data_IF_097378717052
#
_entry.id   IF_097378717052
#
_cell.length_a   1.000
_cell.length_b   1.000
_cell.length_c   1.000
_cell.angle_alpha   90.00
_cell.angle_beta   90.00
_cell.angle_gamma   90.00
#
_symmetry.space_group_name_H-M   'P 1'
#
loop_
_entity.id
_entity.type
_entity.pdbx_description
1 polymer ?
#
# COMPACT_ATOMS: atom_id res chain seq x y z
N UNK A 1 -23.31 10.03 -19.93
CA UNK A 1 -23.91 11.09 -18.64
C UNK A 1 -23.04 10.02 -17.77
N UNK A 2 -22.23 10.99 -17.03
CA UNK A 2 -20.92 10.46 -16.03
C UNK A 2 -21.69 10.27 -15.09
N UNK A 3 -21.17 8.94 -14.31
CA UNK A 3 -21.38 8.54 -12.81
C UNK A 3 -21.14 9.38 -12.46
N UNK A 4 -22.08 9.45 -11.31
CA UNK A 4 -22.09 9.74 -10.04
C UNK A 4 -22.52 8.86 -8.73
N UNK A 5 -21.11 8.91 -7.65
CA UNK A 5 -21.32 7.83 -6.83
C UNK A 5 -21.10 8.49 -5.36
N UNK A 6 -21.64 8.44 -4.41
CA UNK A 6 -21.21 8.70 -3.00
C UNK A 6 -19.70 8.99 -2.24
N UNK A 7 -19.34 10.21 -2.69
CA UNK A 7 -18.10 9.81 -1.98
C UNK A 7 -17.53 9.15 -0.68
N UNK A 8 -18.26 8.87 -0.17
CA UNK A 8 -18.39 8.21 1.66
C UNK A 8 -17.93 6.44 0.70
N UNK A 9 -18.76 6.17 -0.46
CA UNK A 9 -18.26 4.82 -0.85
C UNK A 9 -17.00 4.44 -1.67
N UNK A 10 -16.69 5.80 -2.74
CA UNK A 10 -15.93 5.89 -3.28
C UNK A 10 -13.98 6.10 -2.00
N UNK A 11 -14.39 6.33 -0.58
CA UNK A 11 -13.34 6.56 0.44
C UNK A 11 -13.70 5.21 1.19
N UNK A 12 -14.73 4.10 1.51
CA UNK A 12 -14.72 2.91 1.95
C UNK A 12 -14.08 2.12 0.97
N UNK A 13 -14.30 1.95 -0.76
CA UNK A 13 -13.70 0.82 -1.91
C UNK A 13 -12.22 1.31 -2.05
N UNK A 14 -11.56 2.19 -1.34
CA UNK A 14 -10.24 3.15 -1.51
C UNK A 14 -9.16 2.32 -0.42
N UNK A 15 -10.49 2.50 0.38
CA UNK A 15 -9.83 1.89 1.83
C UNK A 15 -9.22 0.39 1.62
N UNK A 16 -10.24 -0.29 1.59
CA UNK A 16 -10.29 -1.78 1.34
C UNK A 16 -9.27 -1.81 0.09
N UNK A 17 -8.92 -1.42 -0.98
CA UNK A 17 -7.96 -1.57 -2.33
C UNK A 17 -6.61 -1.20 -1.38
N UNK A 18 -6.46 -0.26 -0.82
CA UNK A 18 -4.99 0.08 -0.23
C UNK A 18 -4.83 -1.13 0.92
N UNK A 19 -5.41 -1.63 1.94
CA UNK A 19 -5.45 -2.80 3.10
C UNK A 19 -5.36 -4.07 2.58
N UNK A 20 -6.05 -4.41 1.31
CA UNK A 20 -6.27 -5.61 0.71
C UNK A 20 -7.28 -5.97 1.40
N UNK A 21 -8.34 -5.78 2.08
CA UNK A 21 -9.63 -6.27 2.96
C UNK A 21 -11.01 -7.03 1.96
N UNK A 22 -11.39 -7.08 2.31
CA UNK A 22 -12.81 -7.30 1.82
C UNK A 22 -13.52 -6.32 1.38
N UNK A 23 -14.22 -6.14 1.11
CA UNK A 23 -15.42 -4.92 0.79
C UNK A 23 -16.74 -6.01 1.55
N UNK A 24 -17.44 -4.95 2.31
CA UNK A 24 -18.19 -5.86 2.69
C UNK A 24 -19.70 -5.21 2.28
N UNK A 25 -20.10 -5.50 1.12
CA UNK A 25 -20.93 -4.99 0.31
C UNK A 25 -22.56 -5.08 0.80
N UNK A 26 -22.97 -5.77 2.10
CA UNK A 26 -24.26 -6.64 2.23
C UNK A 26 -25.02 -4.91 2.54
N UNK A 27 -24.39 -3.73 2.87
CA UNK A 27 -25.37 -2.76 3.42
C UNK A 27 -25.19 -1.85 1.79
N UNK A 28 -25.14 -1.56 0.89
CA UNK A 28 -25.09 -0.71 -0.21
C UNK A 28 -25.67 -1.25 -1.41
N UNK A 29 -26.76 -0.61 -1.87
CA UNK A 29 -27.62 -1.45 -3.36
C UNK A 29 -27.02 -0.55 -4.36
N UNK A 30 -25.61 -1.05 -4.46
CA UNK A 30 -25.15 -0.36 -5.85
C UNK A 30 -24.69 -1.43 -6.95
N UNK A 31 -25.26 -0.62 -8.21
CA UNK A 31 -24.96 -1.83 -9.19
C UNK A 31 -23.60 -2.65 -9.43
N UNK A 32 -23.60 -4.02 -9.36
CA UNK A 32 -22.61 -4.47 -9.49
C UNK A 32 -21.69 -3.68 -10.91
N UNK A 33 -21.80 -3.65 -11.94
CA UNK A 33 -21.16 -3.24 -12.76
C UNK A 33 -20.09 -1.78 -12.26
N UNK A 34 -21.18 -0.84 -11.54
CA UNK A 34 -20.31 0.57 -11.15
C UNK A 34 -19.43 -0.03 -10.33
N UNK A 35 -19.84 -0.76 -9.30
CA UNK A 35 -18.83 -1.47 -8.52
C UNK A 35 -17.27 -1.89 -8.97
N UNK A 36 -17.81 -2.94 -9.93
CA UNK A 36 -16.08 -3.41 -10.59
C UNK A 36 -15.66 -2.41 -11.17
N UNK A 37 -16.09 -1.40 -11.76
CA UNK A 37 -15.58 -0.14 -12.51
C UNK A 37 -14.90 0.45 -11.51
N UNK A 38 -15.58 1.29 -10.29
CA UNK A 38 -14.97 1.67 -9.27
C UNK A 38 -13.50 0.86 -8.26
N UNK A 39 -13.70 -0.08 -8.50
CA UNK A 39 -12.79 -1.24 -7.69
C UNK A 39 -11.36 -1.21 -8.78
N UNK A 40 -11.67 -1.50 -10.24
CA UNK A 40 -10.43 -1.50 -11.21
C UNK A 40 -9.51 0.04 -11.04
N UNK A 41 -10.88 1.08 -11.18
CA UNK A 41 -10.22 2.62 -11.39
C UNK A 41 -9.09 2.66 -10.18
N UNK A 42 -9.95 2.51 -8.86
CA UNK A 42 -9.41 2.63 -7.33
C UNK A 42 -7.78 1.11 -7.16
N UNK A 43 -7.97 0.66 -7.84
CA UNK A 43 -6.49 -0.55 -8.05
C UNK A 43 -5.67 0.52 -8.69
N UNK A 44 -6.20 0.20 -9.94
CA UNK A 44 -5.38 1.23 -10.90
C UNK A 44 -4.27 2.28 -10.80
N UNK A 45 -4.91 3.12 -9.61
CA UNK A 45 -4.54 4.22 -9.17
C UNK A 45 -3.87 4.24 -7.68
N UNK A 46 -3.37 2.85 -7.02
CA UNK A 46 -3.31 2.47 -6.27
C UNK A 46 -2.08 1.59 -6.45
N UNK A 47 -2.18 1.23 -7.80
CA UNK A 47 -0.53 0.75 -8.37
C UNK A 47 0.51 1.83 -8.88
N UNK A 48 -0.13 3.08 -8.94
CA UNK A 48 0.66 4.35 -9.58
C UNK A 48 1.75 4.77 -8.19
N UNK A 49 2.79 5.11 -8.44
CA UNK A 49 3.97 5.95 -7.78
C UNK A 49 3.94 7.31 -7.86
N UNK A 50 4.38 8.10 -7.06
CA UNK A 50 4.79 9.44 -7.17
C UNK A 50 4.75 9.87 -8.65
N UNK A 51 6.09 8.95 -9.28
CA UNK A 51 6.35 9.49 -10.29
C UNK A 51 5.58 9.49 -11.77
N UNK A 52 4.34 8.80 -11.20
CA UNK A 52 3.29 8.53 -12.71
C UNK A 52 2.24 9.57 -12.55
N UNK A 53 1.05 9.85 -13.77
CA UNK A 53 -0.07 10.82 -14.06
C UNK A 53 -1.27 10.00 -13.56
N UNK A 54 -1.74 10.61 -12.18
CA UNK A 54 -3.34 9.74 -12.60
C UNK A 54 -4.36 10.06 -12.91
N UNK A 55 -4.00 11.35 -13.80
CA UNK A 55 -5.09 11.93 -14.16
C UNK A 55 -5.15 11.20 -15.41
N UNK A 56 -4.35 10.63 -16.15
CA UNK A 56 -4.30 9.73 -17.41
C UNK A 56 -5.18 8.42 -16.85
N UNK A 57 -5.07 7.91 -15.70
CA UNK A 57 -6.59 6.89 -14.82
C UNK A 57 -7.58 7.32 -14.98
N UNK A 58 -7.89 8.68 -14.50
CA UNK A 58 -9.27 9.54 -14.18
C UNK A 58 -9.78 9.60 -15.40
N UNK A 59 -9.06 10.27 -16.48
CA UNK A 59 -9.53 10.66 -17.36
C UNK A 59 -10.19 9.51 -18.55
N UNK A 60 -9.66 8.26 -18.38
CA UNK A 60 -10.33 7.31 -19.15
C UNK A 60 -12.06 6.12 -18.46
N UNK A 61 -11.96 6.82 -17.16
CA UNK A 61 -13.36 6.90 -16.43
C UNK A 61 -14.44 7.33 -16.58
N UNK A 62 -16.17 6.93 -16.29
CA UNK A 62 -16.55 7.60 -16.79
C UNK A 62 -17.30 8.29 -15.65
N UNK A 63 -16.59 8.44 -14.62
CA UNK A 63 -16.80 8.87 -13.21
C UNK A 63 -17.13 10.47 -13.35
N UNK A 64 -18.01 10.92 -12.49
CA UNK A 64 -17.85 12.67 -12.59
C UNK A 64 -16.68 13.50 -12.38
N UNK A 65 -17.06 14.52 -12.53
CA UNK A 65 -15.33 15.47 -12.44
C UNK A 65 -15.11 15.60 -10.98
N UNK A 66 -16.50 16.02 -10.06
CA UNK A 66 -16.48 15.70 -8.04
C UNK A 66 -16.07 14.29 -7.73
N UNK A 67 -16.22 13.41 -8.59
CA UNK A 67 -15.91 11.93 -7.94
C UNK A 67 -14.14 11.72 -8.26
N UNK A 68 -14.05 12.27 -9.52
CA UNK A 68 -12.43 12.14 -10.09
C UNK A 68 -11.47 12.91 -9.04
N UNK A 69 -11.91 14.20 -8.89
CA UNK A 69 -11.58 15.21 -8.03
C UNK A 69 -11.21 14.45 -6.40
N UNK A 70 -12.09 13.96 -6.21
CA UNK A 70 -12.59 13.10 -4.93
C UNK A 70 -11.05 12.02 -4.93
N UNK A 71 -10.99 10.79 -5.93
CA UNK A 71 -10.31 10.17 -5.64
C UNK A 71 -9.07 9.85 -6.20
N UNK A 72 -8.92 11.47 -6.66
CA UNK A 72 -7.34 12.04 -6.88
C UNK A 72 -6.59 12.49 -5.59
N UNK A 73 -7.65 13.43 -4.74
CA UNK A 73 -7.37 13.48 -3.31
C UNK A 73 -6.85 12.52 -2.54
N UNK A 74 -7.43 11.43 -2.70
CA UNK A 74 -7.08 9.70 -2.08
C UNK A 74 -5.83 9.31 -2.46
N UNK A 75 -5.69 9.38 -3.83
CA UNK A 75 -4.24 9.16 -4.38
C UNK A 75 -3.28 10.37 -4.11
N UNK A 76 -3.11 11.53 -3.89
CA UNK A 76 -2.46 12.42 -3.14
C UNK A 76 -2.09 12.06 -1.61
N UNK A 77 -3.50 11.62 -0.79
CA UNK A 77 -3.18 11.34 0.72
C UNK A 77 -2.48 9.97 0.39
N UNK A 78 -2.26 8.90 -0.29
CA UNK A 78 -1.58 8.13 -0.47
C UNK A 78 -0.32 8.34 -0.04
N UNK A 79 0.31 7.48 1.76
CA UNK A 79 1.79 7.52 1.50
C UNK A 79 2.23 6.81 0.78
N UNK A 80 3.39 7.63 0.31
CA UNK A 80 4.55 7.10 -1.06
C UNK A 80 4.92 5.27 -0.45
N UNK A 81 5.05 4.75 -1.31
CA UNK A 81 4.88 3.36 -1.14
C UNK A 81 5.62 2.68 -0.21
N UNK A 82 6.76 3.58 0.85
CA UNK A 82 7.80 3.29 1.23
C UNK A 82 7.37 2.15 2.39
N UNK A 83 8.05 1.36 1.39
CA UNK A 83 9.00 -0.18 2.37
C UNK A 83 8.72 0.14 3.63
N UNK A 84 7.46 0.13 4.95
CA UNK A 84 8.04 1.16 6.19
C UNK A 84 8.84 0.04 6.89
N UNK A 85 10.44 0.14 6.97
CA UNK A 85 11.27 -0.50 7.46
C UNK A 85 11.90 0.75 8.11
N UNK A 86 12.54 0.51 9.85
CA UNK A 86 12.88 1.02 10.95
C UNK A 86 13.79 0.30 11.85
N UNK A 87 14.52 1.54 12.42
CA UNK A 87 15.19 0.63 13.62
C UNK A 87 14.94 1.46 14.76
N UNK A 88 14.42 0.38 16.13
CA UNK A 88 14.02 0.66 16.80
C UNK A 88 15.38 0.81 18.12
N UNK A 89 15.55 1.45 19.55
CA UNK A 89 16.77 0.72 19.81
C UNK A 89 15.61 0.83 21.33
N UNK A 90 16.25 -0.72 21.67
CA UNK A 90 15.37 -1.15 22.99
C UNK A 90 15.77 -1.34 24.31
N UNK A 91 15.85 -1.68 25.04
CA UNK A 91 16.53 -1.70 26.11
C UNK A 91 16.20 -3.28 26.39
N UNK A 92 17.59 -4.24 25.96
CA UNK A 92 17.59 -5.67 27.00
C UNK A 92 17.93 -5.48 28.08
N UNK A 93 17.48 -6.25 28.81
CA UNK A 93 17.62 -6.64 30.14
C UNK A 93 18.12 -7.95 30.43
N UNK A 94 19.87 -8.29 30.18
CA UNK A 94 20.36 -9.04 31.05
C UNK A 94 20.07 -9.25 32.22
N UNK A 95 20.45 -10.53 32.82
CA UNK A 95 20.37 -10.39 34.39
C UNK A 95 21.34 -9.72 35.01
N UNK A 96 22.55 -9.14 34.49
CA UNK A 96 23.41 -8.85 35.14
C UNK A 96 23.29 -7.32 34.77
N UNK A 97 22.84 -7.03 33.61
CA UNK A 97 22.78 -5.45 32.92
C UNK A 97 22.04 -5.17 32.30
N UNK A 98 21.52 -4.13 32.05
CA UNK A 98 20.59 -3.22 30.93
C UNK A 98 21.42 -2.65 29.96
N UNK A 99 21.41 -2.83 28.64
CA UNK A 99 22.15 -2.56 27.70
C UNK A 99 21.08 -1.96 26.51
N UNK A 100 21.79 -1.22 25.34
CA UNK A 100 20.65 -0.58 24.23
C UNK A 100 20.66 -1.67 23.11
N UNK A 101 19.95 -2.24 22.47
CA UNK A 101 20.26 -2.94 21.33
C UNK A 101 19.15 -2.54 20.24
N UNK A 102 19.55 -2.23 19.18
CA UNK A 102 19.01 -2.25 17.79
C UNK A 102 18.11 -3.84 17.42
N UNK A 103 17.30 -3.00 16.93
CA UNK A 103 15.89 -3.82 16.69
C UNK A 103 15.31 -3.39 15.11
N UNK A 104 15.47 -4.26 13.95
CA UNK A 104 14.80 -3.78 12.66
C UNK A 104 13.67 -4.46 12.66
N UNK A 105 12.40 -3.27 12.16
CA UNK A 105 11.02 -3.66 11.95
C UNK A 105 11.13 -4.01 9.68
N UNK A 106 10.67 -4.27 9.50
CA UNK A 106 10.02 -3.87 8.37
C UNK A 106 8.51 -4.58 7.85
N UNK A 107 7.87 -3.83 7.12
CA UNK A 107 6.61 -4.29 6.62
C UNK A 107 6.45 -5.07 4.77
N UNK A 108 6.83 -6.23 5.29
CA UNK A 108 6.10 -7.30 3.84
C UNK A 108 5.02 -7.42 3.73
N UNK A 109 3.84 -7.16 2.34
CA UNK A 109 2.51 -7.89 2.32
C UNK A 109 1.48 -7.67 3.67
N UNK A 110 1.81 -6.13 4.43
CA UNK A 110 1.44 -6.09 5.58
C UNK A 110 1.34 -6.34 7.12
N UNK A 111 2.34 -7.31 6.55
CA UNK A 111 3.26 -8.19 8.25
C UNK A 111 4.10 -7.17 8.62
N UNK A 112 3.99 -6.78 10.07
CA UNK A 112 5.74 -6.54 10.24
C UNK A 112 6.18 -7.68 10.79
N UNK A 113 7.37 -7.75 10.28
CA UNK A 113 8.62 -8.21 10.66
C UNK A 113 9.49 -7.84 11.63
N UNK A 114 9.85 -8.13 12.83
CA UNK A 114 10.83 -7.55 13.59
C UNK A 114 12.18 -8.96 13.31
N UNK A 115 13.45 -8.19 13.70
CA UNK A 115 14.54 -8.82 13.68
C UNK A 115 15.32 -8.18 14.43
N UNK A 116 17.11 -8.98 14.67
CA UNK A 116 17.97 -8.20 15.45
C UNK A 116 19.05 -7.97 14.31
N UNK A 117 19.75 -7.22 14.11
CA UNK A 117 20.90 -6.56 13.22
C UNK A 117 21.68 -7.77 12.22
N UNK A 118 21.96 -9.27 12.95
CA UNK A 118 22.36 -10.29 12.50
C UNK A 118 22.06 -10.54 11.35
N UNK A 119 20.48 -10.93 11.87
CA UNK A 119 19.54 -11.34 10.88
C UNK A 119 19.02 -10.32 9.60
N UNK A 120 18.98 -9.28 10.28
CA UNK A 120 18.86 -8.29 8.78
C UNK A 120 19.94 -7.92 7.97
N UNK A 121 21.18 -8.33 8.27
CA UNK A 121 22.27 -8.59 7.30
C UNK A 121 22.18 -9.84 6.87
N UNK A 122 22.18 -10.68 7.45
CA UNK A 122 21.88 -12.10 6.36
C UNK A 122 20.36 -11.72 5.17
N UNK A 123 19.55 -11.36 6.37
CA UNK A 123 18.72 -10.88 4.78
C UNK A 123 18.67 -10.34 3.71
N UNK A 124 19.35 -8.72 3.70
CA UNK A 124 20.17 -8.40 2.88
C UNK A 124 21.14 -8.52 1.78
N UNK A 125 22.13 -9.64 2.51
CA UNK A 125 23.10 -10.67 1.42
C UNK A 125 22.57 -11.45 0.86
N UNK A 126 21.32 -12.22 1.82
CA UNK A 126 20.71 -13.08 0.64
C UNK A 126 19.53 -12.27 -0.67
N UNK A 127 19.24 -11.25 -0.36
CA UNK A 127 17.92 -9.98 -1.50
C UNK A 127 19.44 -10.06 -2.32
N UNK A 128 20.36 -9.07 -2.06
CA UNK A 128 21.72 -9.03 -2.82
C UNK A 128 21.82 -9.94 -3.77
N UNK A 129 21.81 -11.11 -3.32
CA UNK A 129 22.23 -12.30 -4.28
C UNK A 129 21.41 -12.89 -5.20
N UNK A 130 20.38 -12.79 -4.62
CA UNK A 130 19.36 -13.24 -5.41
C UNK A 130 18.84 -12.12 -6.77
N UNK A 131 19.46 -11.15 -6.12
CA UNK A 131 19.03 -9.63 -7.61
C UNK A 131 20.00 -10.00 -8.40
N UNK A 132 21.64 -10.13 -7.83
CA UNK A 132 22.58 -10.41 -8.70
C UNK A 132 22.03 -11.62 -10.17
N UNK A 133 21.64 -13.02 -9.45
CA UNK A 133 21.56 -14.45 -10.14
C UNK A 133 19.95 -13.75 -11.18
N UNK A 134 19.21 -13.26 -10.80
CA UNK A 134 18.13 -12.32 -11.80
C UNK A 134 18.87 -11.82 -13.27
N UNK A 135 19.49 -10.69 -12.34
CA UNK A 135 20.00 -9.99 -13.48
C UNK A 135 21.24 -10.61 -14.43
N UNK A 136 21.68 -12.04 -14.21
CA UNK A 136 22.59 -12.74 -14.89
C UNK A 136 21.94 -13.85 -15.61
N UNK A 137 20.73 -14.12 -15.68
CA UNK A 137 19.54 -14.80 -16.37
C UNK A 137 18.79 -14.43 -17.23
N UNK A 138 18.51 -12.92 -17.18
CA UNK A 138 18.00 -11.86 -18.25
C UNK A 138 19.02 -11.49 -19.20
#
# INVERSE_FOLDING_TARGET
MDVNVNPDLITEVWWCVRTRTVFDDECINVDAKLMKELFSVLEELNRLTKHDDPNSVLERSNFSDLNKQHMLRLWHAKPDNDMKWGIDVVVANSNIRKSLYPKVWLIIDGEEIEMNLEVFAKLRFEVSRALNRIDHYA
#
